data_IF_388837452298
#
_entry.id   IF_388837452298
#
_cell.length_a   1.000
_cell.length_b   1.000
_cell.length_c   1.000
_cell.angle_alpha   90.00
_cell.angle_beta   90.00
_cell.angle_gamma   90.00
#
_symmetry.space_group_name_H-M   'P 1'
#
loop_
_entity.id
_entity.type
_entity.pdbx_description
1 polymer ?
#
# COMPACT_ATOMS: atom_id res chain seq x y z
N UNK A 1 14.99 9.56 -18.66
CA UNK A 1 14.78 8.64 -19.69
C UNK A 1 14.11 7.84 -19.79
N UNK A 2 14.74 6.77 -19.37
CA UNK A 2 13.91 5.34 -18.88
C UNK A 2 12.82 4.90 -18.82
N UNK A 3 12.55 5.81 -17.23
CA UNK A 3 10.93 5.73 -17.10
C UNK A 3 10.27 6.52 -17.83
N UNK A 4 10.24 7.76 -18.43
CA UNK A 4 9.50 8.17 -19.28
C UNK A 4 9.19 6.99 -20.66
N UNK A 5 9.99 6.39 -21.61
CA UNK A 5 10.87 5.10 -22.30
C UNK A 5 9.19 4.53 -22.24
N UNK A 6 9.40 3.75 -20.79
CA UNK A 6 9.00 2.68 -19.96
C UNK A 6 7.32 3.06 -19.96
N UNK A 7 7.26 4.15 -19.42
CA UNK A 7 5.42 4.84 -18.94
C UNK A 7 5.38 4.48 -20.53
N UNK A 8 5.44 5.10 -21.81
CA UNK A 8 4.92 4.82 -23.14
C UNK A 8 4.50 4.25 -23.88
N UNK A 9 5.65 2.89 -23.34
CA UNK A 9 5.78 1.50 -23.87
C UNK A 9 4.84 0.61 -23.37
N UNK A 10 4.44 0.99 -21.97
CA UNK A 10 3.38 0.50 -21.48
C UNK A 10 1.72 1.13 -21.63
N UNK A 11 1.97 2.10 -21.99
CA UNK A 11 0.54 2.79 -22.47
C UNK A 11 0.27 2.33 -23.89
N UNK A 12 1.13 2.52 -24.94
CA UNK A 12 1.18 1.60 -26.48
C UNK A 12 1.19 0.55 -26.34
N UNK A 13 1.07 0.00 -25.35
CA UNK A 13 1.25 -1.40 -25.86
C UNK A 13 -0.59 -2.37 -24.33
N UNK A 14 -0.75 -1.17 -24.08
CA UNK A 14 -2.26 -1.29 -23.30
C UNK A 14 -3.20 -2.33 -23.39
N UNK A 15 -3.66 -2.24 -24.96
CA UNK A 15 -4.11 -3.82 -25.10
C UNK A 15 -3.90 -4.97 -24.84
N UNK A 16 -2.87 -5.32 -25.13
CA UNK A 16 -2.04 -6.57 -24.87
C UNK A 16 -1.90 -6.76 -23.00
N UNK A 17 -1.50 -5.87 -22.78
CA UNK A 17 -1.20 -5.99 -21.28
C UNK A 17 -2.56 -6.14 -20.13
N UNK A 18 -3.90 -5.24 -20.50
CA UNK A 18 -5.30 -5.73 -20.10
C UNK A 18 -5.85 -7.05 -20.37
N UNK A 19 -5.75 -7.72 -21.37
CA UNK A 19 -6.21 -8.91 -22.01
C UNK A 19 -5.12 -9.77 -21.13
N UNK A 20 -3.96 -9.94 -21.09
CA UNK A 20 -3.01 -10.76 -20.15
C UNK A 20 -3.22 -10.79 -18.72
N UNK A 21 -3.79 -9.68 -18.15
CA UNK A 21 -4.27 -9.12 -16.49
C UNK A 21 -5.04 -9.46 -16.69
N UNK A 22 -6.03 -9.68 -17.45
CA UNK A 22 -7.82 -9.97 -17.09
C UNK A 22 -7.96 -11.51 -17.37
N UNK A 23 -7.08 -12.30 -17.94
CA UNK A 23 -6.88 -14.17 -17.83
C UNK A 23 -6.23 -14.24 -16.55
N UNK A 24 -4.96 -14.03 -16.21
CA UNK A 24 -4.45 -14.11 -15.19
C UNK A 24 -5.08 -13.93 -13.68
N UNK A 25 -5.63 -12.86 -13.83
CA UNK A 25 -6.38 -12.24 -12.04
C UNK A 25 -8.14 -12.31 -12.21
N UNK A 26 -8.79 -12.76 -13.31
CA UNK A 26 -10.22 -12.47 -13.49
C UNK A 26 -10.52 -10.95 -12.95
N UNK A 27 -9.49 -10.14 -13.00
CA UNK A 27 -10.19 -8.51 -13.08
C UNK A 27 -10.70 -8.37 -14.06
N UNK A 28 -11.70 -7.67 -14.25
CA UNK A 28 -12.67 -6.70 -15.49
C UNK A 28 -11.24 -5.96 -16.03
N UNK A 29 -11.36 -5.88 -17.48
CA UNK A 29 -10.49 -5.72 -18.01
C UNK A 29 -11.01 -4.14 -18.22
N UNK A 30 -12.57 -3.83 -18.32
CA UNK A 30 -13.09 -2.17 -17.97
C UNK A 30 -14.21 -2.51 -16.56
N UNK A 31 -14.02 -1.42 -16.13
CA UNK A 31 -13.30 -0.10 -15.72
C UNK A 31 -11.53 -0.63 -15.32
N UNK A 32 -11.94 -1.62 -14.93
CA UNK A 32 -10.73 -1.85 -13.46
C UNK A 32 -9.45 -1.71 -13.93
N UNK A 33 -8.77 -2.99 -15.25
CA UNK A 33 -7.39 -2.80 -15.60
C UNK A 33 -6.81 -1.49 -16.74
N UNK A 34 -7.82 -1.43 -17.68
CA UNK A 34 -7.89 -0.63 -18.66
C UNK A 34 -8.11 1.30 -17.67
N UNK A 35 -8.90 1.43 -17.30
CA UNK A 35 -9.40 2.62 -17.28
C UNK A 35 -8.78 3.07 -15.67
N UNK A 36 -8.48 2.33 -14.43
CA UNK A 36 -7.93 2.86 -13.47
C UNK A 36 -6.65 2.41 -12.53
N UNK A 37 -5.85 1.29 -13.32
CA UNK A 37 -4.93 0.35 -12.62
C UNK A 37 -4.26 0.94 -14.32
N UNK A 38 -3.79 0.61 -15.10
CA UNK A 38 -3.11 1.32 -15.82
C UNK A 38 -2.38 2.44 -15.85
N UNK A 39 -3.53 3.29 -16.42
CA UNK A 39 -3.04 4.56 -16.18
C UNK A 39 -2.35 5.24 -15.39
N UNK A 40 -3.14 4.86 -13.78
CA UNK A 40 -2.38 5.06 -13.00
C UNK A 40 -0.76 4.65 -13.04
N UNK A 41 -0.46 3.45 -13.29
CA UNK A 41 0.84 3.01 -13.46
C UNK A 41 1.83 4.11 -14.51
N UNK A 42 1.16 4.02 -15.44
CA UNK A 42 1.65 4.71 -16.32
C UNK A 42 2.13 6.46 -15.82
N UNK A 43 0.74 7.11 -14.88
CA UNK A 43 1.27 8.22 -13.98
C UNK A 43 2.23 8.61 -13.45
N UNK A 44 2.73 6.92 -12.50
CA UNK A 44 3.25 7.10 -11.38
C UNK A 44 4.95 7.01 -11.88
N UNK A 45 5.08 6.52 -13.13
CA UNK A 45 6.64 6.29 -14.09
C UNK A 45 6.54 7.65 -13.97
N UNK A 46 5.76 8.38 -15.15
CA UNK A 46 6.14 9.60 -15.55
C UNK A 46 6.49 10.71 -13.98
N UNK A 47 5.79 10.26 -13.23
CA UNK A 47 5.82 11.21 -11.46
C UNK A 47 7.26 10.92 -11.40
N UNK A 48 8.03 9.55 -11.29
CA UNK A 48 9.60 8.98 -11.13
C UNK A 48 10.01 9.63 -11.70
N UNK A 49 10.17 9.95 -13.07
CA UNK A 49 10.60 10.09 -14.09
C UNK A 49 11.11 11.73 -13.84
N UNK A 50 9.81 12.70 -13.87
CA UNK A 50 10.12 13.68 -13.28
C UNK A 50 11.12 14.46 -12.19
N UNK A 51 10.67 13.61 -11.37
CA UNK A 51 11.28 14.00 -9.79
C UNK A 51 12.80 13.53 -9.92
N UNK A 52 13.38 12.40 -10.66
CA UNK A 52 14.90 12.11 -11.05
C UNK A 52 15.31 13.20 -12.17
N UNK A 53 14.91 13.94 -12.77
CA UNK A 53 15.36 14.76 -13.56
C UNK A 53 15.03 16.15 -12.62
N UNK A 54 14.25 15.99 -11.88
CA UNK A 54 14.47 18.04 -11.07
C UNK A 54 15.62 17.74 -10.10
N UNK A 55 15.34 16.39 -9.29
CA UNK A 55 17.16 16.09 -8.53
C UNK A 55 16.75 16.76 -7.05
N UNK A 56 15.62 17.58 -6.78
CA UNK A 56 15.47 18.13 -5.19
C UNK A 56 15.42 16.94 -4.14
N UNK A 57 15.08 15.19 -4.95
CA UNK A 57 14.91 14.37 -3.88
C UNK A 57 16.03 14.39 -3.16
N UNK A 58 16.82 14.39 -3.97
CA UNK A 58 18.59 14.16 -3.61
C UNK A 58 18.96 14.82 -1.98
N UNK A 59 18.06 15.50 -1.73
CA UNK A 59 18.28 17.04 -0.81
C UNK A 59 19.39 17.47 -0.45
N UNK A 60 20.03 18.17 -1.30
CA UNK A 60 21.37 18.12 -1.28
C UNK A 60 21.96 19.55 -0.30
N UNK A 61 22.80 19.42 0.74
CA UNK A 61 22.78 20.38 1.93
C UNK A 61 24.15 20.38 1.55
N UNK A 62 24.50 22.04 1.83
CA UNK A 62 25.88 22.28 1.51
C UNK A 62 25.79 23.71 2.86
N UNK A 63 26.68 23.64 3.71
CA UNK A 63 27.25 24.46 4.70
C UNK A 63 28.86 25.23 4.05
N UNK A 64 28.76 26.01 3.68
CA UNK A 64 29.94 26.95 3.34
C UNK A 64 30.99 27.34 4.43
N UNK A 65 30.62 27.16 5.56
CA UNK A 65 31.90 27.74 6.43
C UNK A 65 32.10 26.52 6.99
N UNK A 66 31.40 25.13 7.30
CA UNK A 66 32.45 24.22 7.93
C UNK A 66 32.65 23.44 6.68
N UNK A 67 32.79 23.77 5.21
CA UNK A 67 32.96 22.73 3.93
C UNK A 67 32.56 21.56 3.87
N UNK A 68 31.65 21.67 4.60
CA UNK A 68 31.12 19.65 3.88
C UNK A 68 29.79 19.72 3.45
N UNK A 69 29.86 18.76 2.99
CA UNK A 69 28.04 18.69 1.37
C UNK A 69 27.73 17.55 1.50
N UNK A 70 26.64 17.41 1.76
CA UNK A 70 26.41 15.91 1.85
C UNK A 70 24.78 15.92 1.11
N UNK A 71 24.22 14.48 0.78
CA UNK A 71 22.92 14.43 -0.43
C UNK A 71 22.60 12.72 0.04
N UNK A 72 21.29 12.65 -0.55
CA UNK A 72 20.88 11.79 -0.48
C UNK A 72 21.93 10.97 -1.98
N UNK A 73 21.90 9.65 -1.45
CA UNK A 73 22.42 8.36 -2.63
C UNK A 73 21.64 7.53 -2.89
N UNK A 74 22.00 6.50 -4.36
CA UNK A 74 21.24 5.13 -4.12
C UNK A 74 22.03 4.18 -3.61
N UNK A 75 21.05 3.34 -2.67
CA UNK A 75 21.81 2.81 -1.49
C UNK A 75 22.30 1.03 -2.50
N UNK A 76 22.08 0.86 -3.63
CA UNK A 76 22.55 -0.21 -4.58
C UNK A 76 21.42 -0.98 -4.98
N UNK A 77 21.56 -2.50 -5.43
CA UNK A 77 20.50 -3.49 -6.15
C UNK A 77 19.30 -3.53 -4.77
N UNK A 78 18.01 -3.17 -5.26
CA UNK A 78 17.05 -3.78 -4.58
C UNK A 78 15.82 -4.53 -5.51
N UNK A 79 15.77 -5.51 -3.98
CA UNK A 79 14.90 -6.52 -4.52
C UNK A 79 13.21 -6.35 -4.11
N UNK A 80 12.48 -6.34 -5.63
CA UNK A 80 11.39 -5.88 -5.15
C UNK A 80 10.20 -7.11 -5.20
N UNK A 81 9.12 -7.23 -4.37
CA UNK A 81 8.47 -8.30 -4.60
C UNK A 81 6.95 -7.62 -4.64
N UNK A 82 6.09 -7.53 -5.30
CA UNK A 82 4.86 -7.26 -5.69
C UNK A 82 4.15 -8.35 -5.06
N UNK A 83 2.32 -7.68 -4.89
CA UNK A 83 1.57 -8.70 -4.13
C UNK A 83 0.68 -9.08 -5.93
N UNK A 84 -0.43 -9.54 -5.54
CA UNK A 84 -1.50 -10.49 -6.49
C UNK A 84 -2.44 -9.70 -7.36
N UNK A 85 -2.77 -8.42 -6.30
CA UNK A 85 -4.11 -7.81 -6.37
C UNK A 85 -4.04 -6.29 -7.40
N UNK A 86 -2.69 -6.07 -7.73
CA UNK A 86 -2.46 -5.22 -8.68
C UNK A 86 -1.15 -5.31 -9.72
N UNK A 87 -1.98 -5.72 -10.71
CA UNK A 87 -1.00 -7.07 -11.93
C UNK A 87 0.21 -5.27 -12.16
N UNK A 88 -0.40 -4.21 -12.49
CA UNK A 88 0.48 -3.13 -13.07
C UNK A 88 0.61 -2.41 -11.82
N UNK A 89 0.45 -2.05 -10.97
CA UNK A 89 0.10 -0.41 -10.31
C UNK A 89 1.28 -0.79 -8.89
N UNK A 90 1.67 -1.87 -8.46
CA UNK A 90 2.17 -2.63 -7.37
C UNK A 90 2.93 -3.72 -8.07
N UNK A 91 3.07 -4.01 -9.40
CA UNK A 91 3.63 -5.04 -9.68
C UNK A 91 5.60 -5.00 -9.67
N UNK A 92 6.06 -6.04 -8.92
CA UNK A 92 7.67 -5.83 -8.74
C UNK A 92 8.28 -5.17 -9.91
N UNK A 93 7.99 -5.03 -10.86
CA UNK A 93 8.66 -4.50 -12.38
C UNK A 93 7.86 -3.45 -13.01
N UNK A 94 7.03 -2.84 -12.32
CA UNK A 94 6.10 -1.75 -12.95
C UNK A 94 5.44 -0.42 -11.91
N UNK A 95 5.31 -1.32 -10.75
CA UNK A 95 4.73 -0.72 -9.17
C UNK A 95 5.69 0.59 -8.73
N UNK A 96 5.40 0.93 -7.74
CA UNK A 96 5.61 2.43 -6.79
C UNK A 96 7.14 1.65 -6.07
N UNK A 97 7.13 0.89 -5.96
CA UNK A 97 8.76 0.19 -5.45
C UNK A 97 9.58 0.42 -6.59
N UNK A 98 9.36 -0.43 -7.78
CA UNK A 98 10.42 -0.10 -8.80
C UNK A 98 10.44 1.18 -9.52
N UNK A 99 9.55 2.12 -9.44
CA UNK A 99 9.47 3.33 -9.65
C UNK A 99 10.56 4.14 -9.49
N UNK A 100 10.23 3.99 -7.51
CA UNK A 100 11.41 4.49 -6.55
C UNK A 100 12.76 4.21 -6.38
N UNK A 101 12.86 2.91 -6.73
CA UNK A 101 14.41 2.40 -6.73
C UNK A 101 15.28 3.01 -8.01
N UNK A 102 14.73 3.14 -9.43
CA UNK A 102 14.79 3.50 -10.26
C UNK A 102 15.22 4.39 -10.74
N UNK A 103 13.91 5.95 -9.88
CA UNK A 103 13.86 7.02 -10.18
C UNK A 103 15.69 7.92 -8.77
N UNK A 104 15.83 6.97 -8.04
CA UNK A 104 17.20 7.18 -7.19
C UNK A 104 18.49 6.80 -7.91
N UNK A 105 18.20 5.89 -8.58
CA UNK A 105 19.40 5.14 -9.45
C UNK A 105 19.74 3.76 -9.12
N UNK A 106 19.08 2.92 -8.08
CA UNK A 106 19.51 1.66 -8.11
C UNK A 106 18.67 0.58 -9.42
N UNK A 107 19.65 -0.11 -9.55
CA UNK A 107 19.27 -1.53 -10.23
C UNK A 107 18.59 -2.37 -9.54
N UNK A 108 17.25 -2.47 -10.15
CA UNK A 108 16.36 -3.63 -9.67
C UNK A 108 16.23 -5.43 -9.65
N UNK A 109 16.33 -6.18 -9.26
CA UNK A 109 15.64 -7.58 -9.26
C UNK A 109 13.99 -7.83 -9.16
N UNK A 110 13.36 -7.89 -10.39
CA UNK A 110 11.59 -7.98 -9.48
C UNK A 110 11.77 -9.47 -9.73
N UNK A 111 10.38 -9.56 -8.81
CA UNK A 111 10.07 -11.23 -8.35
C UNK A 111 9.13 -10.71 -9.13
N UNK A 112 8.47 -11.49 -10.34
CA UNK A 112 7.30 -11.81 -11.09
C UNK A 112 6.08 -12.56 -9.83
N UNK A 113 4.97 -12.23 -9.72
CA UNK A 113 3.87 -13.03 -8.83
C UNK A 113 3.98 -14.36 -9.26
N UNK A 114 3.06 -15.32 -8.55
CA UNK A 114 3.29 -16.79 -9.35
C UNK A 114 1.54 -16.57 -10.26
N UNK A 115 1.00 -15.48 -10.07
CA UNK A 115 -0.57 -15.65 -9.59
C UNK A 115 -0.75 -14.50 -11.38
N UNK A 116 0.14 -13.81 -11.69
CA UNK A 116 0.32 -12.90 -13.61
C UNK A 116 1.83 -13.14 -13.62
N UNK A 117 2.51 -14.65 -14.20
CA UNK A 117 3.58 -14.18 -14.34
C UNK A 117 4.42 -13.36 -15.94
N UNK A 118 3.07 -14.08 -16.85
CA UNK A 118 3.28 -13.54 -17.96
C UNK A 118 2.86 -12.23 -18.22
N UNK A 119 1.89 -11.35 -17.39
CA UNK A 119 1.68 -9.85 -16.93
C UNK A 119 3.04 -9.31 -16.96
N UNK A 120 3.81 -9.97 -15.67
CA UNK A 120 5.17 -9.72 -15.59
C UNK A 120 6.18 -9.55 -16.57
N UNK A 121 6.02 -10.62 -17.27
CA UNK A 121 6.97 -10.82 -18.60
C UNK A 121 7.11 -9.86 -19.12
N UNK A 122 5.81 -9.84 -20.00
CA UNK A 122 5.72 -8.49 -20.64
C UNK A 122 6.28 -7.20 -20.57
N UNK A 123 5.53 -7.03 -18.98
CA UNK A 123 5.93 -5.81 -18.25
C UNK A 123 7.61 -5.46 -18.52
N UNK A 124 8.35 -6.86 -18.37
CA UNK A 124 9.66 -7.10 -18.51
C UNK A 124 10.60 -7.13 -19.46
N UNK A 125 9.92 -7.17 -20.71
CA UNK A 125 10.24 -7.01 -21.79
C UNK A 125 10.28 -5.68 -22.00
N UNK A 126 9.13 -4.65 -21.90
CA UNK A 126 8.84 -3.61 -22.37
C UNK A 126 9.88 -2.97 -21.31
N UNK A 127 10.29 -3.22 -20.09
CA UNK A 127 11.04 -2.17 -19.63
C UNK A 127 12.50 -2.35 -19.71
N UNK A 128 13.37 -3.51 -20.07
CA UNK A 128 14.41 -4.16 -20.96
C UNK A 128 14.83 -3.25 -22.15
N UNK A 129 13.37 -3.29 -23.18
CA UNK A 129 13.72 -2.64 -23.94
C UNK A 129 13.45 -1.28 -24.15
N UNK A 130 13.24 -0.74 -23.14
CA UNK A 130 13.56 0.97 -22.66
C UNK A 130 14.56 1.13 -22.02
N UNK A 131 15.17 0.42 -21.42
CA UNK A 131 16.37 0.71 -20.74
C UNK A 131 17.43 0.77 -21.96
N UNK A 132 17.43 -0.61 -22.54
CA UNK A 132 18.70 -0.59 -23.84
C UNK A 132 18.04 0.68 -25.01
N UNK A 133 16.72 1.26 -24.98
CA UNK A 133 17.17 2.73 -25.70
C UNK A 133 17.34 3.64 -24.70
N UNK A 134 17.51 3.99 -23.67
CA UNK A 134 18.22 4.73 -22.85
C UNK A 134 19.21 4.46 -22.23
N UNK A 135 20.45 3.39 -22.85
CA UNK A 135 21.31 3.29 -22.66
C UNK A 135 22.11 3.18 -21.70
N UNK A 136 21.08 2.64 -20.62
CA UNK A 136 21.15 1.70 -19.19
C UNK A 136 22.11 1.20 -19.51
N UNK A 137 23.01 0.46 -18.57
CA UNK A 137 23.62 -0.75 -18.26
C UNK A 137 23.26 -1.83 -17.99
N UNK A 138 23.23 -2.95 -18.65
CA UNK A 138 23.01 -4.05 -18.61
C UNK A 138 22.97 -4.48 -17.54
N UNK A 139 21.58 -5.13 -16.78
CA UNK A 139 21.38 -5.60 -15.33
C UNK A 139 20.91 -4.53 -14.49
N UNK A 140 20.74 -3.39 -14.76
CA UNK A 140 19.84 -2.28 -14.28
C UNK A 140 18.41 -2.92 -13.98
N UNK A 141 17.35 -3.10 -14.80
CA UNK A 141 16.45 -4.42 -14.73
C UNK A 141 16.31 -5.72 -15.21
N UNK A 142 16.14 -6.29 -14.13
CA UNK A 142 15.99 -7.93 -14.05
C UNK A 142 14.66 -8.05 -13.70
N UNK A 143 14.61 -9.57 -14.05
CA UNK A 143 12.71 -10.02 -13.56
C UNK A 143 13.73 -11.84 -13.53
N UNK A 144 13.12 -12.03 -12.07
CA UNK A 144 13.02 -13.48 -11.30
C UNK A 144 11.23 -13.76 -11.65
N UNK A 145 11.25 -15.24 -11.89
CA UNK A 145 10.51 -16.14 -11.98
C UNK A 145 9.97 -16.39 -10.22
N UNK A 146 9.32 -17.50 -10.11
CA UNK A 146 9.10 -18.42 -9.13
C UNK A 146 10.16 -19.21 -8.40
N UNK A 147 10.68 -18.88 -7.50
CA UNK A 147 11.75 -19.31 -7.08
C UNK A 147 11.33 -20.16 -5.28
N UNK A 148 11.91 -20.72 -5.10
CA UNK A 148 11.88 -21.78 -3.91
C UNK A 148 12.34 -20.80 -2.69
N UNK A 149 11.65 -20.29 -1.40
CA UNK A 149 11.91 -19.71 -0.30
C UNK A 149 13.15 -19.69 0.13
N UNK A 150 13.82 -21.15 0.46
CA UNK A 150 15.62 -20.82 0.44
C UNK A 150 16.66 -20.06 -0.51
N UNK A 151 15.78 -20.02 -1.85
CA UNK A 151 16.80 -19.50 -2.61
C UNK A 151 16.59 -17.96 -2.54
N UNK A 152 15.10 -17.15 -2.10
CA UNK A 152 14.80 -15.97 -1.59
C UNK A 152 15.84 -15.96 -0.49
N UNK A 153 15.97 -16.87 1.14
CA UNK A 153 16.66 -16.25 1.53
C UNK A 153 18.39 -16.32 1.46
N UNK A 154 18.76 -16.53 0.12
CA UNK A 154 20.06 -16.73 0.02
C UNK A 154 20.09 -15.73 -0.96
N UNK A 155 19.42 -15.14 -1.55
CA UNK A 155 19.82 -13.84 -2.76
C UNK A 155 19.09 -12.37 -1.54
N UNK A 156 18.55 -12.37 -0.25
CA UNK A 156 18.48 -11.43 0.95
C UNK A 156 19.91 -11.11 1.64
N UNK A 157 20.71 -12.88 1.75
CA UNK A 157 22.35 -12.87 2.09
C UNK A 157 22.79 -12.34 1.12
N UNK A 158 22.84 -11.81 0.19
CA UNK A 158 24.05 -11.69 -0.72
C UNK A 158 24.96 -10.27 -0.47
N UNK A 159 25.60 -10.49 -0.69
CA UNK A 159 26.24 -8.98 0.09
C UNK A 159 26.02 -7.32 -0.96
N UNK A 160 25.85 -7.82 -2.22
CA UNK A 160 25.74 -7.35 -3.02
C UNK A 160 24.02 -6.46 -3.15
N UNK A 161 23.04 -7.47 -2.97
CA UNK A 161 21.95 -6.76 -2.62
C UNK A 161 21.77 -5.49 -1.87
N UNK A 162 21.39 -4.68 -0.92
CA UNK A 162 21.30 -3.88 -0.68
C UNK A 162 19.82 -3.57 0.64
N UNK A 163 18.49 -3.53 -0.16
CA UNK A 163 17.05 -3.44 0.10
C UNK A 163 16.17 -4.66 -0.25
N UNK A 164 14.99 -4.85 -0.19
CA UNK A 164 13.83 -5.67 0.13
C UNK A 164 12.64 -4.65 -0.24
N UNK A 165 11.89 -4.42 -1.01
CA UNK A 165 10.36 -3.98 -1.09
C UNK A 165 9.57 -4.73 -1.53
N UNK A 166 9.00 -5.07 0.03
CA UNK A 166 7.95 -5.66 -0.17
C UNK A 166 6.22 -5.35 0.12
N UNK A 167 5.47 -6.16 -0.82
CA UNK A 167 4.31 -5.92 -0.65
C UNK A 167 3.54 -7.18 -0.63
N UNK A 168 3.18 -7.79 0.95
CA UNK A 168 2.12 -8.68 0.80
C UNK A 168 1.35 -9.15 1.97
N UNK A 169 1.31 -10.31 2.53
CA UNK A 169 1.26 -11.19 3.70
C UNK A 169 1.22 -10.88 4.91
N UNK A 170 1.17 -10.38 5.99
CA UNK A 170 2.12 -10.68 7.57
C UNK A 170 2.88 -11.66 8.01
N UNK A 171 2.48 -12.71 7.34
CA UNK A 171 3.58 -14.04 7.47
C UNK A 171 4.77 -14.17 6.49
N UNK A 172 4.64 -13.73 5.22
CA UNK A 172 5.60 -14.44 4.16
C UNK A 172 6.49 -12.78 4.68
N UNK A 173 6.33 -11.70 4.86
CA UNK A 173 6.42 -10.04 5.54
C UNK A 173 7.35 -10.64 6.52
N UNK A 174 7.04 -11.07 7.54
CA UNK A 174 7.93 -11.20 8.65
C UNK A 174 9.20 -11.94 8.48
N UNK A 175 9.03 -12.83 7.82
CA UNK A 175 9.83 -14.14 7.37
C UNK A 175 11.30 -13.85 6.71
N UNK A 176 10.68 -12.99 5.45
CA UNK A 176 12.07 -11.85 4.93
C UNK A 176 12.34 -11.26 5.09
N UNK A 177 11.28 -10.31 6.44
CA UNK A 177 12.01 -9.56 7.58
C UNK A 177 13.17 -9.72 8.29
N UNK A 178 12.61 -10.97 8.89
CA UNK A 178 13.87 -11.85 9.96
C UNK A 178 14.79 -12.00 8.92
N UNK A 179 14.92 -12.45 7.94
CA UNK A 179 16.08 -12.74 7.04
C UNK A 179 17.04 -11.05 6.45
N UNK A 180 16.45 -10.26 6.32
CA UNK A 180 17.21 -9.53 5.69
C UNK A 180 17.69 -8.49 7.02
N UNK A 181 16.97 -8.34 8.31
CA UNK A 181 17.64 -8.07 9.56
C UNK A 181 19.00 -8.65 10.23
N UNK A 182 19.06 -10.07 10.01
CA UNK A 182 19.87 -10.96 10.31
C UNK A 182 21.25 -10.70 9.13
N UNK A 183 21.18 -10.14 8.21
CA UNK A 183 22.24 -9.60 7.42
C UNK A 183 22.16 -8.10 7.35
N UNK A 184 21.52 -7.35 7.85
CA UNK A 184 21.59 -5.56 7.80
C UNK A 184 20.95 -5.50 6.71
N UNK A 185 20.08 -6.16 5.94
CA UNK A 185 19.84 -5.39 4.90
C UNK A 185 18.13 -4.46 5.33
N UNK A 186 18.24 -3.28 4.39
CA UNK A 186 17.04 -2.33 4.62
C UNK A 186 15.53 -3.45 4.07
N UNK A 187 14.80 -3.47 4.65
CA UNK A 187 12.90 -3.86 4.56
C UNK A 187 11.91 -3.21 4.58
N UNK A 188 12.04 -2.89 3.43
CA UNK A 188 10.43 -1.80 3.12
C UNK A 188 9.57 -2.63 2.74
N UNK A 189 8.50 -2.72 3.93
CA UNK A 189 7.35 -4.39 3.99
C UNK A 189 6.14 -3.31 4.28
N UNK A 190 5.14 -3.17 3.34
CA UNK A 190 3.86 -3.43 3.16
C UNK A 190 2.94 -4.30 3.64
N UNK A 191 2.59 -4.97 4.87
CA UNK A 191 1.63 -6.04 4.92
C UNK A 191 -0.05 -6.03 5.47
N UNK A 192 -0.23 -7.10 6.54
CA UNK A 192 -2.12 -6.73 6.15
C UNK A 192 -2.29 -6.16 7.21
N UNK A 193 -3.32 -5.12 7.27
CA UNK A 193 -4.44 -4.06 7.36
C UNK A 193 -5.95 -4.40 7.54
N UNK A 194 -6.72 -4.02 8.79
CA UNK A 194 -8.05 -4.67 8.81
C UNK A 194 -8.67 -3.48 8.35
N UNK A 195 -8.10 -1.87 8.63
CA UNK A 195 -8.81 -0.89 7.88
C UNK A 195 -9.68 -0.23 8.75
N UNK A 196 -10.12 0.00 10.28
CA UNK A 196 -10.69 0.63 11.10
C UNK A 196 -11.86 1.42 10.64
N UNK A 197 -13.22 1.40 10.24
CA UNK A 197 -13.88 2.50 10.25
C UNK A 197 -15.08 2.66 11.57
N UNK A 198 -14.93 3.94 12.23
CA UNK A 198 -15.87 4.13 13.16
C UNK A 198 -16.72 5.05 12.46
N UNK A 199 -18.29 4.79 13.13
CA UNK A 199 -19.45 5.22 12.41
C UNK A 199 -20.52 5.37 13.59
N UNK A 200 -20.19 6.80 13.76
CA UNK A 200 -21.10 7.27 15.06
C UNK A 200 -22.45 7.62 14.71
N UNK A 201 -23.36 7.61 15.78
CA UNK A 201 -25.09 7.25 15.77
C UNK A 201 -25.49 8.43 14.87
N UNK A 202 -24.99 9.70 14.84
CA UNK A 202 -24.76 10.89 14.44
C UNK A 202 -24.78 10.91 12.64
N UNK A 203 -23.76 10.44 12.34
CA UNK A 203 -23.45 10.15 10.39
C UNK A 203 -25.00 9.01 10.26
N UNK A 204 -25.30 8.00 11.45
CA UNK A 204 -25.82 7.10 10.62
C UNK A 204 -27.66 7.46 10.90
N UNK A 205 -28.28 8.64 11.71
CA UNK A 205 -29.53 9.35 11.70
C UNK A 205 -29.17 9.68 10.73
N UNK A 206 -28.46 10.81 10.09
CA UNK A 206 -28.25 11.71 8.97
C UNK A 206 -28.24 11.01 7.69
N UNK A 207 -27.61 9.90 7.52
CA UNK A 207 -27.32 9.49 6.22
C UNK A 207 -26.90 7.65 6.28
N UNK A 208 -27.47 6.96 7.20
CA UNK A 208 -27.66 5.75 7.15
C UNK A 208 -27.36 4.93 6.13
N UNK A 209 -28.45 4.78 4.89
CA UNK A 209 -28.97 4.27 3.62
C UNK A 209 -27.26 4.57 2.88
N UNK A 210 -27.14 5.50 3.00
CA UNK A 210 -25.68 6.13 2.04
C UNK A 210 -24.26 5.24 2.75
N UNK A 211 -24.34 5.44 4.14
CA UNK A 211 -23.37 5.27 3.78
C UNK A 211 -23.39 3.51 3.85
N UNK A 212 -24.19 2.72 4.27
CA UNK A 212 -24.39 1.54 3.82
C UNK A 212 -23.94 0.98 2.53
N UNK A 213 -24.04 1.35 1.45
CA UNK A 213 -24.54 1.91 0.66
C UNK A 213 -22.57 1.64 0.16
N UNK A 214 -22.05 2.46 0.46
CA UNK A 214 -20.76 3.51 0.30
C UNK A 214 -19.43 1.43 1.21
N UNK A 215 -20.34 1.11 1.85
CA UNK A 215 -19.79 0.34 2.65
C UNK A 215 -19.62 -1.26 2.20
N UNK A 216 -20.95 -1.39 1.70
CA UNK A 216 -21.14 -2.53 1.04
C UNK A 216 -20.23 -2.48 0.10
N UNK A 217 -20.31 -1.65 -0.94
CA UNK A 217 -19.31 -1.34 -2.15
C UNK A 217 -17.56 -1.38 -2.09
N UNK A 218 -17.70 -0.67 -1.13
CA UNK A 218 -15.72 -0.78 -0.42
C UNK A 218 -15.47 -2.12 -0.01
N UNK A 219 -16.85 -3.20 1.14
CA UNK A 219 -16.31 -4.41 1.19
C UNK A 219 -15.89 -4.81 -0.15
N UNK A 220 -16.78 -4.95 -1.02
CA UNK A 220 -16.97 -5.90 -2.23
C UNK A 220 -15.75 -5.72 -3.47
N UNK A 221 -15.71 -4.20 -3.59
CA UNK A 221 -14.61 -3.59 -4.52
C UNK A 221 -13.42 -5.06 -4.83
N UNK A 222 -13.56 -5.45 -6.22
CA UNK A 222 -12.12 -6.47 -6.31
C UNK A 222 -12.52 -7.29 -5.13
N UNK A 223 -13.65 -8.08 -4.98
CA UNK A 223 -13.99 -9.02 -4.13
C UNK A 223 -13.34 -8.87 -2.94
N UNK A 224 -13.26 -8.15 -2.29
CA UNK A 224 -12.29 -7.46 -1.06
C UNK A 224 -11.28 -7.57 -0.82
N UNK A 225 -10.38 -7.88 -2.39
CA UNK A 225 -8.76 -7.99 -2.44
C UNK A 225 -8.21 -6.59 -2.82
N UNK A 226 -8.44 -5.67 -1.64
CA UNK A 226 -7.44 -4.10 -1.53
C UNK A 226 -6.87 -4.44 -0.29
N UNK A 227 -6.03 -4.12 -0.52
CA UNK A 227 -5.15 -3.79 1.36
C UNK A 227 -5.53 -2.72 2.12
N UNK A 228 -6.41 -1.40 1.83
CA UNK A 228 -7.24 -0.73 2.13
C UNK A 228 -8.52 -0.90 2.26
N UNK A 229 -9.50 -2.32 2.05
CA UNK A 229 -10.75 -2.90 2.54
C UNK A 229 -11.05 -2.61 3.82
N UNK A 230 -12.20 -2.02 4.48
CA UNK A 230 -12.90 -1.92 5.42
C UNK A 230 -12.27 -3.16 5.89
N UNK A 231 -12.14 -3.94 7.01
CA UNK A 231 -12.05 -4.89 7.64
C UNK A 231 -13.09 -5.27 8.73
N UNK A 232 -12.97 -4.38 9.24
CA UNK A 232 -13.61 -3.95 11.10
C UNK A 232 -14.34 -2.46 11.02
N UNK A 233 -15.26 -2.88 11.50
CA UNK A 233 -16.32 -1.70 11.47
C UNK A 233 -16.46 -1.51 13.26
N UNK A 234 -16.67 -0.04 13.37
CA UNK A 234 -17.03 0.10 14.87
C UNK A 234 -18.26 1.02 15.18
N UNK A 235 -18.74 0.84 15.75
CA UNK A 235 -20.12 1.33 16.16
C UNK A 235 -20.55 0.99 17.79
N UNK A 236 -21.40 2.32 17.85
CA UNK A 236 -21.74 2.54 19.12
C UNK A 236 -23.39 1.90 19.55
N UNK A 237 -23.72 1.10 20.41
CA UNK A 237 -24.92 0.40 20.86
C UNK A 237 -25.95 1.49 20.79
N UNK A 238 -26.86 1.16 19.77
CA UNK A 238 -28.74 1.52 19.59
C UNK A 238 -29.21 1.46 18.57
N UNK A 239 -30.68 1.72 18.81
CA UNK A 239 -31.51 1.21 17.96
C UNK A 239 -31.25 1.74 16.19
N UNK A 240 -30.55 2.75 16.17
CA UNK A 240 -30.17 3.49 14.85
C UNK A 240 -29.09 2.45 14.35
N UNK A 241 -28.23 2.03 15.57
CA UNK A 241 -27.09 0.91 14.83
C UNK A 241 -27.42 -0.43 14.29
N UNK A 242 -28.80 -0.51 15.23
CA UNK A 242 -29.30 -2.42 14.70
C UNK A 242 -29.86 -2.43 13.20
N UNK A 243 -30.39 -0.84 12.92
CA UNK A 243 -31.06 -0.70 11.91
C UNK A 243 -29.93 -0.62 10.78
N UNK A 244 -29.21 -0.38 10.98
CA UNK A 244 -27.92 -0.03 10.16
C UNK A 244 -27.55 -1.47 9.64
N UNK A 245 -27.02 -2.03 11.27
CA UNK A 245 -26.70 -3.30 10.74
C UNK A 245 -27.71 -4.48 9.95
N UNK A 246 -28.93 -4.38 10.02
CA UNK A 246 -30.05 -4.83 9.17
C UNK A 246 -29.81 -4.68 8.11
N UNK A 247 -29.88 -3.40 7.62
CA UNK A 247 -29.47 -2.91 6.59
C UNK A 247 -28.30 -3.33 5.44
N UNK A 248 -27.48 -3.14 6.32
CA UNK A 248 -26.08 -3.86 5.83
C UNK A 248 -25.75 -5.03 5.84
N UNK A 249 -26.66 -6.06 6.40
CA UNK A 249 -26.85 -7.56 6.07
C UNK A 249 -27.58 -7.50 4.92
N UNK A 250 -28.75 -7.02 4.68
CA UNK A 250 -29.28 -6.91 3.08
C UNK A 250 -28.63 -6.57 2.16
N UNK A 251 -27.80 -5.71 2.11
CA UNK A 251 -27.30 -4.86 0.73
C UNK A 251 -26.48 -5.56 0.80
N UNK A 252 -25.39 -6.68 1.23
CA UNK A 252 -24.21 -7.29 1.14
C UNK A 252 -24.53 -8.49 0.80
N UNK A 253 -26.04 -9.69 1.25
CA UNK A 253 -25.95 -10.73 0.62
C UNK A 253 -26.99 -10.62 -0.95
N UNK A 254 -27.49 -9.37 -1.09
CA UNK A 254 -28.25 -8.78 -2.57
C UNK A 254 -26.38 -8.28 -3.34
N UNK A 255 -25.63 -7.94 -2.64
CA UNK A 255 -24.52 -7.75 -3.89
C UNK A 255 -23.58 -8.82 -4.43
N UNK A 256 -23.59 -8.89 -5.61
CA UNK A 256 -23.17 -9.54 -6.61
C UNK A 256 -21.81 -10.41 -5.66
N UNK A 257 -21.12 -11.18 -5.58
CA UNK A 257 -20.20 -12.20 -5.18
C UNK A 257 -19.32 -12.29 -6.51
N UNK A 258 -17.73 -11.89 -6.14
CA UNK A 258 -16.69 -11.76 -7.43
C UNK A 258 -16.11 -13.40 -7.06
N UNK A 259 -14.84 -13.27 -8.03
CA UNK A 259 -13.74 -13.93 -7.72
C UNK A 259 -12.19 -13.60 -7.16
N UNK A 260 -12.07 -14.86 -6.37
CA UNK A 260 -10.64 -14.58 -5.59
C UNK A 260 -9.78 -14.95 -6.58
N UNK A 261 -8.26 -14.67 -6.65
CA UNK A 261 -7.24 -14.74 -7.30
C UNK A 261 -6.87 -16.24 -7.31
N UNK A 262 -7.03 -17.21 -6.27
CA UNK A 262 -6.54 -18.74 -6.59
C UNK A 262 -7.55 -19.40 -5.13
N UNK A 263 -7.14 -20.67 -5.16
CA UNK A 263 -7.17 -21.83 -4.14
C UNK A 263 -7.15 -21.43 -2.97
N UNK A 264 -5.71 -20.93 -3.03
CA UNK A 264 -5.48 -20.58 -1.36
C UNK A 264 -5.74 -19.37 -1.13
N UNK A 265 -6.20 -18.02 -1.81
CA UNK A 265 -6.72 -17.36 -1.17
C UNK A 265 -8.44 -17.22 -0.78
N UNK A 266 -9.08 -18.23 -1.54
CA UNK A 266 -10.25 -18.59 -0.53
C UNK A 266 -10.19 -19.66 0.20
N UNK A 267 -9.63 -20.56 0.12
CA UNK A 267 -8.77 -21.57 1.99
C UNK A 267 -8.46 -20.45 2.85
N UNK A 268 -7.72 -19.44 2.41
CA UNK A 268 -7.18 -18.53 3.60
C UNK A 268 -8.52 -17.37 3.75
N UNK A 269 -9.11 -17.06 3.39
CA UNK A 269 -10.52 -16.67 3.72
C UNK A 269 -11.20 -16.70 4.47
N UNK A 270 -11.71 -18.38 4.05
CA UNK A 270 -12.40 -19.10 5.06
C UNK A 270 -12.07 -19.40 6.26
N UNK A 271 -10.66 -20.05 6.38
CA UNK A 271 -9.65 -19.83 7.54
C UNK A 271 -9.81 -18.85 8.57
N UNK A 272 -9.59 -17.47 8.08
CA UNK A 272 -10.12 -16.30 8.52
C UNK A 272 -11.60 -16.57 9.43
N UNK A 273 -12.08 -16.66 8.50
CA UNK A 273 -13.84 -16.17 8.71
C UNK A 273 -13.96 -17.14 9.85
N UNK A 274 -13.48 -18.24 10.07
CA UNK A 274 -13.58 -19.57 10.86
C UNK A 274 -12.71 -19.00 12.46
N UNK A 275 -12.19 -18.14 12.03
CA UNK A 275 -10.64 -17.91 13.15
C UNK A 275 -11.34 -16.88 13.77
N UNK A 276 -12.12 -16.04 13.19
CA UNK A 276 -12.92 -14.58 13.73
C UNK A 276 -14.34 -15.43 14.57
N UNK A 277 -15.07 -16.42 13.92
CA UNK A 277 -15.72 -16.91 14.88
C UNK A 277 -15.56 -17.73 15.94
N UNK A 278 -14.56 -18.27 15.91
CA UNK A 278 -13.63 -19.25 16.76
C UNK A 278 -13.58 -17.87 17.79
N UNK A 279 -13.44 -16.77 17.33
CA UNK A 279 -12.46 -15.35 18.78
C UNK A 279 -13.68 -15.22 19.09
N UNK A 280 -15.50 -15.64 18.73
CA UNK A 280 -16.52 -14.80 19.33
C UNK A 280 -17.51 -14.16 18.54
N UNK A 281 -17.12 -13.89 17.49
CA UNK A 281 -17.75 -13.46 16.18
C UNK A 281 -19.05 -14.07 15.87
N UNK A 282 -20.10 -13.53 15.75
CA UNK A 282 -21.21 -14.47 15.11
C UNK A 282 -21.28 -14.12 13.69
N UNK A 283 -21.83 -14.85 12.80
CA UNK A 283 -22.03 -15.04 11.76
C UNK A 283 -23.52 -14.85 11.28
N UNK A 284 -23.50 -13.21 10.19
CA UNK A 284 -24.95 -12.31 10.19
C UNK A 284 -25.81 -12.89 8.60
N UNK A 285 -24.41 -12.92 7.71
CA UNK A 285 -24.60 -13.57 6.46
C UNK A 285 -23.43 -14.42 5.78
N UNK A 286 -23.02 -15.13 4.93
CA UNK A 286 -22.28 -15.71 4.22
C UNK A 286 -21.72 -16.42 4.61
N UNK A 287 -19.80 -16.61 4.48
CA UNK A 287 -19.39 -17.44 5.45
C UNK A 287 -19.55 -19.09 4.75
N UNK A 288 -20.23 -19.24 3.34
CA UNK A 288 -19.78 -20.37 2.55
C UNK A 288 -18.99 -19.96 1.25
N UNK A 289 -18.41 -21.18 0.89
CA UNK A 289 -17.81 -20.80 -0.51
C UNK A 289 -18.86 -20.78 -1.78
N UNK A 290 -18.71 -20.58 -2.58
CA UNK A 290 -19.78 -20.06 -3.93
C UNK A 290 -19.92 -21.27 -4.69
N UNK A 291 -20.56 -22.11 -5.50
CA UNK A 291 -21.30 -22.66 -6.34
C UNK A 291 -21.03 -21.86 -7.90
N UNK A 292 -19.95 -21.30 -7.45
CA UNK A 292 -19.88 -20.67 -9.14
C UNK A 292 -18.88 -20.76 -10.04
N UNK A 293 -18.46 -20.31 -11.00
CA UNK A 293 -17.36 -20.90 -12.03
C UNK A 293 -16.14 -20.22 -10.81
N UNK A 294 -14.68 -20.99 -10.79
CA UNK A 294 -13.94 -20.14 -10.00
C UNK A 294 -13.57 -20.37 -8.75
N UNK A 295 -12.59 -19.33 -8.01
CA UNK A 295 -12.75 -19.05 -6.64
C UNK A 295 -14.08 -18.13 -6.36
N UNK A 296 -14.45 -18.64 -4.93
CA UNK A 296 -14.90 -17.79 -4.58
C UNK A 296 -16.11 -17.83 -2.89
N UNK A 297 -16.43 -17.04 -2.10
CA UNK A 297 -16.82 -17.17 -0.96
C UNK A 297 -18.13 -16.29 -1.31
N UNK A 298 -19.11 -16.61 -0.20
CA UNK A 298 -20.22 -15.44 0.10
C UNK A 298 -19.79 -13.77 0.21
N UNK A 299 -20.53 -12.83 0.00
CA UNK A 299 -20.12 -12.22 1.07
C UNK A 299 -20.50 -11.91 2.26
N UNK A 300 -19.82 -12.01 3.38
CA UNK A 300 -19.46 -11.96 4.58
C UNK A 300 -19.78 -11.17 5.62
N UNK A 301 -20.83 -11.08 6.65
CA UNK A 301 -20.97 -10.13 7.72
C UNK A 301 -20.88 -10.81 9.22
N UNK A 302 -19.58 -10.73 9.95
CA UNK A 302 -19.61 -10.34 11.05
C UNK A 302 -20.29 -9.93 12.00
N UNK A 303 -20.46 -10.34 13.69
CA UNK A 303 -20.72 -9.23 14.52
C UNK A 303 -19.97 -9.68 15.44
N UNK A 304 -19.45 -9.14 16.72
CA UNK A 304 -18.64 -9.45 17.91
C UNK A 304 -19.06 -8.14 18.80
N UNK A 305 -19.35 -8.27 20.42
CA UNK A 305 -19.41 -7.31 21.09
C UNK A 305 -17.58 -6.84 21.19
N UNK A 306 -17.93 -5.62 21.44
CA UNK A 306 -16.22 -4.82 22.43
C UNK A 306 -16.04 -5.66 23.61
N UNK A 307 -16.49 -5.97 24.42
CA UNK A 307 -16.29 -7.16 25.21
C UNK A 307 -15.33 -8.26 24.66
N UNK A 308 -16.17 -8.93 23.39
CA UNK A 308 -15.63 -10.10 23.11
C UNK A 308 -14.15 -9.84 22.31
N UNK A 309 -13.72 -8.17 21.57
CA UNK A 309 -13.02 -7.96 21.25
C UNK A 309 -12.13 -7.41 22.47
N UNK A 310 -12.17 -6.72 23.22
CA UNK A 310 -11.79 -6.47 24.74
C UNK A 310 -10.98 -8.35 25.17
N UNK A 311 -11.24 -9.11 25.14
CA UNK A 311 -11.08 -10.11 25.30
C UNK A 311 -10.07 -10.89 24.94
N UNK A 312 -10.26 -10.59 23.38
CA UNK A 312 -9.28 -11.70 22.16
C UNK A 312 -9.20 -10.29 21.22
N UNK A 313 -8.53 -9.52 21.50
CA UNK A 313 -8.04 -8.55 20.44
C UNK A 313 -6.94 -9.14 19.15
N UNK A 314 -6.04 -9.91 19.66
CA UNK A 314 -5.77 -10.27 18.25
C UNK A 314 -6.04 -11.14 17.20
N UNK A 315 -7.15 -12.21 18.00
CA UNK A 315 -7.77 -13.36 17.19
C UNK A 315 -8.84 -12.22 16.23
N UNK A 316 -9.67 -11.34 17.36
CA UNK A 316 -10.69 -10.62 16.31
C UNK A 316 -10.43 -9.53 15.25
N UNK A 317 -8.51 -9.26 15.24
CA UNK A 317 -7.83 -8.24 14.14
C UNK A 317 -7.34 -9.04 12.93
N UNK A 318 -8.00 -10.52 12.75
CA UNK A 318 -7.43 -10.90 11.86
C UNK A 318 -7.90 -10.51 10.60
N UNK A 319 -6.92 -10.42 9.87
CA UNK A 319 -7.54 -9.50 8.41
C UNK A 319 -8.12 -11.51 7.16
N UNK A 320 -9.34 -11.04 7.14
CA UNK A 320 -9.84 -11.31 6.34
C UNK A 320 -9.78 -11.18 5.26
N UNK A 321 -8.99 -11.43 3.93
CA UNK A 321 -8.45 -10.85 2.60
C UNK A 321 -9.50 -11.28 1.41
N UNK A 322 -10.55 -10.39 1.60
CA UNK A 322 -11.71 -10.72 0.27
C UNK A 322 -12.71 -9.63 1.17
N UNK A 323 -13.82 -10.17 0.45
CA UNK A 323 -15.44 -9.87 0.94
C UNK A 323 -15.95 -10.40 1.47
N UNK A 324 -15.25 -9.98 3.00
CA UNK A 324 -15.67 -10.21 4.69
C UNK A 324 -15.24 -9.03 5.13
N UNK A 325 -15.98 -8.54 6.61
CA UNK A 325 -16.26 -7.76 7.30
C UNK A 325 -17.04 -7.93 8.34
N UNK A 326 -15.82 -7.52 9.80
CA UNK A 326 -16.33 -7.83 11.58
C UNK A 326 -17.01 -6.29 11.70
N UNK A 327 -18.06 -6.30 12.17
CA UNK A 327 -18.75 -5.37 13.18
C UNK A 327 -18.46 -5.22 14.53
N UNK A 328 -18.21 -4.54 15.34
CA UNK A 328 -17.90 -4.65 16.77
C UNK A 328 -18.88 -2.91 17.23
N UNK A 329 -19.67 -3.93 17.88
CA UNK A 329 -20.38 -3.19 19.24
C UNK A 329 -20.10 -2.59 20.09
N UNK A 330 -19.72 -1.07 20.82
CA UNK A 330 -19.55 -1.01 21.57
C UNK A 330 -20.70 -0.44 22.69
N UNK A 331 -20.77 -0.66 23.91
CA UNK A 331 -21.84 0.01 24.45
C UNK A 331 -21.89 1.51 24.72
N UNK A 332 -20.81 2.06 25.07
CA UNK A 332 -20.67 3.50 25.22
C UNK A 332 -19.17 3.92 24.44
N UNK A 333 -18.99 5.19 24.34
CA UNK A 333 -17.43 6.21 23.95
C UNK A 333 -16.24 5.53 24.54
N UNK A 334 -16.66 5.41 25.87
CA UNK A 334 -15.18 4.52 26.96
C UNK A 334 -14.92 3.00 26.58
N UNK A 335 -15.88 2.79 26.27
CA UNK A 335 -15.88 1.13 26.01
C UNK A 335 -14.98 0.81 24.02
N UNK A 336 -15.82 1.88 23.36
CA UNK A 336 -15.11 2.28 22.20
C UNK A 336 -13.73 2.80 21.96
N UNK A 337 -13.24 3.74 22.95
CA UNK A 337 -11.72 4.21 23.09
C UNK A 337 -11.38 3.29 23.47
N UNK A 338 -11.59 2.15 24.31
CA UNK A 338 -10.67 1.15 24.55
C UNK A 338 -10.18 0.09 23.66
N UNK A 339 -11.58 0.02 22.75
CA UNK A 339 -10.87 -1.13 21.36
C UNK A 339 -10.14 -0.35 20.89
N UNK A 340 -10.42 0.99 20.46
CA UNK A 340 -9.43 1.54 19.57
C UNK A 340 -7.92 1.48 19.81
N UNK A 341 -7.86 1.63 21.78
CA UNK A 341 -6.37 1.51 22.30
C UNK A 341 -5.85 0.15 22.02
N UNK A 342 -6.82 -0.79 21.89
CA UNK A 342 -5.55 -1.95 21.29
C UNK A 342 -6.08 -2.50 20.25
N UNK A 343 -6.27 -1.71 19.16
CA UNK A 343 -5.69 -1.71 17.54
C UNK A 343 -4.31 -1.78 17.37
N UNK A 344 -3.78 -2.79 16.47
CA UNK A 344 -2.33 -2.91 15.73
C UNK A 344 -1.98 -2.03 14.71
N UNK A 345 -1.23 -1.68 14.71
CA UNK A 345 -1.16 -0.50 13.48
C UNK A 345 -1.76 -1.00 11.99
N UNK A 346 -2.42 -0.11 11.17
CA UNK A 346 -3.20 -0.33 10.20
C UNK A 346 -2.57 0.60 9.16
N UNK A 347 -3.06 0.51 7.76
CA UNK A 347 -2.44 1.58 6.60
C UNK A 347 -3.67 2.63 6.58
N UNK A 348 -5.10 2.40 7.00
CA UNK A 348 -5.77 3.55 7.62
C UNK A 348 -6.88 3.08 8.65
N UNK A 349 -7.33 4.50 8.76
CA UNK A 349 -9.08 4.49 9.85
C UNK A 349 -9.56 5.73 9.50
N UNK A 350 -11.06 5.40 9.10
CA UNK A 350 -12.14 6.49 8.95
C UNK A 350 -12.45 6.56 10.09
N UNK A 351 -13.12 7.72 10.54
CA UNK A 351 -14.37 7.89 11.16
C UNK A 351 -15.73 8.63 10.26
N UNK A 352 -16.79 8.64 10.18
CA UNK A 352 -17.84 8.77 10.08
C UNK A 352 -18.76 9.46 11.35
N UNK A 353 -19.14 10.85 10.93
CA UNK A 353 -19.80 11.45 11.83
C UNK A 353 -20.63 12.45 11.88
N UNK A 354 -21.81 12.89 12.24
CA UNK A 354 -22.88 14.44 12.31
C UNK A 354 -22.03 15.37 11.31
N UNK A 355 -22.42 15.81 10.15
CA UNK A 355 -22.40 16.94 9.26
C UNK A 355 -22.54 18.20 10.56
N UNK A 356 -23.45 18.00 11.29
CA UNK A 356 -24.31 19.37 12.25
C UNK A 356 -23.20 20.07 13.01
N UNK A 357 -21.86 19.14 13.21
CA UNK A 357 -21.29 19.75 14.35
C UNK A 357 -20.76 19.11 15.46
N UNK A 358 -21.89 18.42 15.72
CA UNK A 358 -22.94 17.53 17.41
C UNK A 358 -22.38 16.63 17.80
N UNK A 359 -21.46 16.20 16.90
CA UNK A 359 -20.00 15.02 17.40
C UNK A 359 -18.68 15.39 16.88
N UNK A 360 -19.02 16.51 17.16
CA UNK A 360 -17.24 17.29 16.92
C UNK A 360 -16.00 16.78 18.14
N UNK A 361 -16.52 16.77 18.62
CA UNK A 361 -16.00 16.47 20.38
C UNK A 361 -15.37 14.91 19.93
N UNK A 362 -16.61 13.95 20.09
CA UNK A 362 -16.27 12.55 19.79
C UNK A 362 -15.38 12.45 18.92
N UNK A 363 -15.45 13.40 17.91
CA UNK A 363 -14.58 12.85 16.97
C UNK A 363 -13.29 12.85 17.14
N UNK A 364 -13.13 13.90 17.52
CA UNK A 364 -11.70 14.84 18.35
C UNK A 364 -10.95 13.39 19.06
N UNK A 365 -11.99 13.06 19.87
CA UNK A 365 -11.69 12.22 20.82
C UNK A 365 -11.18 10.73 20.22
N UNK A 366 -12.18 9.73 19.26
CA UNK A 366 -11.63 8.93 18.22
C UNK A 366 -10.77 8.96 17.73
N UNK A 367 -10.44 10.18 16.99
CA UNK A 367 -9.01 10.68 15.91
C UNK A 367 -7.98 10.77 16.68
N UNK A 368 -8.09 11.37 18.12
CA UNK A 368 -6.70 10.91 19.04
C UNK A 368 -6.38 9.57 19.02
N UNK A 369 -6.97 8.98 19.18
CA UNK A 369 -7.30 7.41 19.53
C UNK A 369 -6.35 6.59 18.41
N UNK A 370 -7.11 6.85 17.16
CA UNK A 370 -6.99 6.23 15.97
C UNK A 370 -5.22 6.45 15.49
N UNK A 371 -5.21 8.12 15.51
CA UNK A 371 -3.61 8.63 14.80
C UNK A 371 -2.92 7.64 15.04
N UNK A 372 -2.20 7.31 16.25
CA UNK A 372 -1.15 6.73 16.68
C UNK A 372 -1.65 4.89 15.95
N UNK A 373 -2.08 4.45 15.46
CA UNK A 373 -2.80 3.34 15.01
C UNK A 373 -3.12 3.28 13.35
N UNK A 374 -2.63 4.45 12.81
CA UNK A 374 -3.27 4.60 11.22
C UNK A 374 -2.04 5.51 10.31
N UNK A 375 -1.83 5.01 9.12
CA UNK A 375 -1.19 5.72 8.82
C UNK A 375 -1.72 6.77 7.98
N UNK A 376 -2.85 6.80 7.11
CA UNK A 376 -4.00 7.61 6.95
C UNK A 376 -5.51 7.70 7.73
N UNK A 377 -5.68 8.62 8.28
CA UNK A 377 -6.98 9.24 8.65
C UNK A 377 -7.84 9.73 7.97
N UNK A 378 -8.81 9.02 7.75
CA UNK A 378 -10.02 9.86 6.16
C UNK A 378 -11.16 10.08 7.61
N UNK A 379 -11.83 11.07 6.97
CA UNK A 379 -13.07 11.81 7.27
C UNK A 379 -14.40 11.38 6.17
N UNK A 380 -15.63 11.14 6.96
CA UNK A 380 -17.01 11.07 5.99
C UNK A 380 -16.52 10.03 4.96
N UNK A 381 -15.37 9.31 4.69
CA UNK A 381 -14.79 8.65 3.33
C UNK A 381 -14.67 7.08 3.91
N UNK A 382 -14.90 5.59 2.65
CA UNK A 382 -14.21 5.17 2.88
C UNK A 382 -12.66 4.55 2.43
N UNK A 383 -11.97 3.88 3.23
CA UNK A 383 -10.92 3.69 3.15
C UNK A 383 -10.29 2.81 1.41
N UNK A 384 -10.79 2.53 0.75
CA UNK A 384 -10.65 1.51 -0.66
C UNK A 384 -10.10 2.41 -1.61
N UNK A 385 -9.03 2.16 -1.74
CA UNK A 385 -8.19 2.66 -2.85
C UNK A 385 -7.60 4.33 -2.58
N UNK A 386 -6.37 4.26 -3.44
CA UNK A 386 -5.09 5.27 -2.83
C UNK A 386 -4.98 6.07 -4.04
N UNK A 387 -5.01 7.34 -4.08
CA UNK A 387 -4.56 7.89 -4.98
C UNK A 387 -3.15 8.15 -5.19
N UNK A 388 -2.49 8.25 -6.28
CA UNK A 388 -0.58 8.72 -6.58
C UNK A 388 -0.81 10.29 -6.47
N UNK A 389 -0.16 11.14 -4.98
CA UNK A 389 -0.26 12.07 -4.99
C UNK A 389 0.64 12.37 -4.15
N UNK A 390 1.77 13.84 -4.43
CA UNK A 390 2.72 13.98 -3.49
C UNK A 390 2.60 13.73 -1.82
N UNK A 391 1.63 14.11 -1.47
CA UNK A 391 0.71 14.39 0.05
C UNK A 391 0.40 13.00 0.16
N UNK A 392 0.00 11.60 -0.53
CA UNK A 392 -0.15 10.40 -0.42
C UNK A 392 1.05 9.40 0.52
N UNK A 393 0.61 8.91 1.58
CA UNK A 393 1.19 7.76 2.21
C UNK A 393 0.03 6.26 2.18
N UNK A 394 0.67 5.73 1.68
CA UNK A 394 0.33 4.28 1.88
C UNK A 394 1.09 3.22 2.70
N UNK A 395 0.87 3.28 3.95
CA UNK A 395 1.51 2.74 5.34
C UNK A 395 1.15 2.72 6.42
N UNK A 396 1.39 2.53 7.46
CA UNK A 396 1.31 2.41 8.90
C UNK A 396 1.88 2.50 9.50
N UNK A 397 1.59 2.78 10.68
CA UNK A 397 2.49 1.89 12.27
C UNK A 397 2.44 0.30 12.18
N UNK A 398 3.42 0.00 12.69
CA UNK A 398 3.91 -1.52 12.43
C UNK A 398 2.58 -2.27 13.44
N UNK A 399 2.35 -3.51 12.93
CA UNK A 399 2.77 -4.18 11.91
C UNK A 399 2.43 -4.05 10.22
N UNK A 400 1.54 -2.87 10.44
CA UNK A 400 1.24 -2.80 8.83
C UNK A 400 2.10 -2.25 7.73
N UNK A 401 3.28 -1.62 8.17
CA UNK A 401 4.52 -1.21 7.84
C UNK A 401 5.56 -1.63 8.54
N UNK A 402 6.52 -2.34 7.79
CA UNK A 402 8.27 -2.72 8.57
C UNK A 402 8.96 -0.79 8.71
N UNK A 403 8.79 -0.12 8.02
CA UNK A 403 9.60 1.08 7.71
C UNK A 403 8.50 2.61 7.64
N UNK A 404 7.84 3.09 8.83
CA UNK A 404 6.72 3.91 8.78
C UNK A 404 6.82 5.01 8.39
N UNK A 405 8.12 5.22 8.18
CA UNK A 405 8.62 7.11 7.42
C UNK A 405 8.84 6.68 6.19
N UNK A 406 8.71 5.59 5.54
CA UNK A 406 9.14 5.62 3.95
C UNK A 406 8.00 4.82 3.42
N UNK A 407 6.95 5.37 3.77
CA UNK A 407 5.37 4.67 2.60
C UNK A 407 4.90 5.74 1.86
N UNK A 408 5.57 6.71 1.80
CA UNK A 408 4.98 7.96 0.55
C UNK A 408 4.82 6.90 -1.20
N UNK A 409 3.52 7.31 -1.24
CA UNK A 409 3.50 6.64 -3.35
C UNK A 409 3.25 7.82 -3.87
N UNK A 410 3.25 9.01 -3.59
CA UNK A 410 3.59 9.88 -4.41
C UNK A 410 5.11 10.65 -4.67
N UNK A 411 5.52 11.11 -5.77
CA UNK A 411 6.37 12.04 -5.92
C UNK A 411 6.82 13.43 -5.39
N UNK A 412 7.84 13.63 -4.62
CA UNK A 412 9.02 12.98 -4.74
C UNK A 412 9.24 12.30 -2.87
N UNK A 413 8.27 12.68 -2.30
CA UNK A 413 8.53 11.77 -1.33
C UNK A 413 8.99 10.48 -1.45
N UNK A 414 8.21 9.31 -2.21
CA UNK A 414 8.82 7.70 -2.56
C UNK A 414 9.91 7.48 -2.87
N UNK A 415 10.63 8.51 -3.47
CA UNK A 415 12.07 8.63 -3.87
C UNK A 415 12.84 8.46 -3.03
N UNK A 416 12.65 8.58 -1.53
CA UNK A 416 13.42 8.44 -0.26
C UNK A 416 13.66 7.07 0.18
N UNK A 417 12.78 6.15 -0.32
CA UNK A 417 12.88 4.96 0.23
C UNK A 417 13.96 3.81 0.34
N UNK A 418 14.73 3.74 -1.08
CA UNK A 418 15.72 3.43 -1.44
C UNK A 418 17.30 4.17 -1.45
N UNK A 419 17.36 5.22 -0.66
CA UNK A 419 18.45 6.31 -0.37
C UNK A 419 18.96 6.11 0.36
N UNK A 420 20.44 6.71 1.16
CA UNK A 420 21.43 6.83 2.00
C UNK A 420 21.72 8.00 1.92
N UNK A 421 21.80 8.60 3.14
CA UNK A 421 22.60 9.75 3.05
C UNK A 421 24.30 9.48 2.81
N UNK A 422 25.01 10.42 2.15
CA UNK A 422 26.29 10.81 2.33
C UNK A 422 26.96 12.11 2.06
N UNK A 423 28.29 12.00 3.26
CA UNK A 423 28.60 13.19 3.65
C UNK A 423 29.85 13.72 2.89
N UNK A 424 30.41 14.84 2.46
CA UNK A 424 31.76 14.74 1.49
C UNK A 424 32.42 15.93 2.28
N UNK A 425 33.45 15.89 3.19
CA UNK A 425 34.40 16.73 3.77
C UNK A 425 35.40 17.18 3.25
N UNK A 426 35.55 18.67 3.01
CA UNK A 426 36.81 19.08 2.54
C UNK A 426 36.99 18.45 0.61
N UNK A 427 35.44 18.29 0.17
CA UNK A 427 36.34 17.39 -0.89
C UNK A 427 36.31 18.34 -2.66
N UNK A 428 36.94 18.47 -2.75
CA UNK A 428 37.78 19.09 -4.15
C UNK A 428 36.37 19.34 -4.90
N UNK A 429 35.77 20.55 -5.59
CA UNK A 429 34.19 20.51 -6.34
C UNK A 429 34.31 19.56 -7.37
N UNK A 430 35.50 19.95 -8.62
CA UNK A 430 35.31 18.62 -9.69
C UNK A 430 34.92 17.36 -9.41
N UNK A 431 35.40 16.50 -7.87
CA UNK A 431 35.30 15.55 -7.34
C UNK A 431 33.69 15.24 -6.60
N UNK A 432 33.01 16.18 -6.49
CA UNK A 432 31.26 16.08 -5.76
C UNK A 432 30.56 15.67 -6.76
N UNK A 433 29.99 15.11 -6.37
CA UNK A 433 28.30 14.78 -7.48
C UNK A 433 28.06 16.16 -7.67
N UNK A 434 27.39 16.00 -8.64
CA UNK A 434 26.63 17.16 -9.72
C UNK A 434 25.85 18.14 -8.47
N UNK A 435 24.70 17.56 -8.13
CA UNK A 435 23.80 18.29 -7.15
C UNK A 435 24.58 19.14 -5.93
N UNK A 436 25.76 18.45 -5.96
CA UNK A 436 26.83 19.25 -4.75
C UNK A 436 27.60 20.53 -5.16
N UNK A 437 27.70 20.50 -6.38
CA UNK A 437 28.64 21.21 -6.49
C UNK A 437 28.77 22.87 -7.06
N UNK A 438 29.19 23.58 -6.92
CA UNK A 438 28.79 24.91 -7.17
C UNK A 438 27.35 25.71 -7.54
N UNK A 439 28.18 25.45 -9.33
CA UNK A 439 26.74 25.33 -10.33
C UNK A 439 25.56 24.30 -9.44
N UNK A 440 24.45 25.14 -10.06
CA UNK A 440 23.10 24.07 -9.84
C UNK A 440 22.47 23.40 -10.93
N UNK A 441 23.11 21.90 -10.92
CA UNK A 441 22.94 21.41 -12.45
C UNK A 441 22.17 21.75 -13.74
N UNK A 442 21.12 22.00 -13.54
CA UNK A 442 19.84 22.07 -14.02
C UNK A 442 19.13 23.44 -13.78
N UNK A 443 19.52 24.67 -12.74
CA UNK A 443 18.92 25.73 -11.88
C UNK A 443 17.73 25.89 -11.49
N UNK A 444 17.19 24.11 -11.39
CA UNK A 444 15.76 24.51 -11.10
C UNK A 444 16.18 23.59 -9.33
N UNK A 445 16.90 22.43 -9.34
CA UNK A 445 16.87 22.05 -7.56
C UNK A 445 17.11 22.92 -7.05
N UNK A 446 16.22 22.80 -5.75
CA UNK A 446 16.36 23.14 -4.17
C UNK A 446 17.91 22.31 -3.86
N UNK A 447 18.05 23.27 -3.46
CA UNK A 447 19.46 23.09 -1.98
C UNK A 447 19.06 23.69 -1.05
N UNK A 448 19.78 23.08 0.38
CA UNK A 448 19.36 23.29 1.52
C UNK A 448 21.15 23.92 1.50
N UNK A 449 21.38 25.54 1.23
CA UNK A 449 22.45 26.29 1.42
C UNK A 449 22.19 26.98 2.28
N UNK A 450 23.63 26.97 3.61
CA UNK A 450 23.34 27.86 4.83
C UNK A 450 22.26 27.98 5.61
N UNK A 451 21.44 27.22 5.75
CA UNK A 451 20.11 27.26 6.67
C UNK A 451 18.99 27.71 6.11
N UNK A 452 19.33 27.69 4.34
CA UNK A 452 18.75 28.56 3.25
C UNK A 452 18.42 27.40 2.01
N UNK A 453 16.74 27.00 1.97
CA UNK A 453 16.48 26.42 0.74
C UNK A 453 16.66 27.45 -0.44
N UNK A 454 17.18 27.06 -1.53
CA UNK A 454 17.49 28.10 -2.56
C UNK A 454 17.50 27.22 -3.82
N UNK A 455 17.44 28.10 -5.20
CA UNK A 455 18.13 27.32 -6.64
C UNK A 455 19.32 27.83 -6.58
N UNK A 456 20.32 28.80 -6.23
CA UNK A 456 21.04 29.50 -6.69
C UNK A 456 22.59 28.83 -6.82
N UNK A 457 23.37 29.18 -7.49
CA UNK A 457 24.29 28.96 -7.61
C UNK A 457 25.19 29.45 -6.34
N UNK A 458 26.57 28.75 -6.28
CA UNK A 458 27.49 29.55 -5.21
C UNK A 458 28.44 30.56 -5.50
#
# INVERSE_FOLDING_TARGET
DFLSRYADAIEKSAPALVEMAAVETGLAPSPRLANVELPRTVNQLRQASATADEGSWARPTIDTKAGIRSCLAPIGPVWVIGPNNFPFAYNAISGGDFASAIATGNPVIAKAHPLHPSTSRLLAELANQAAADASLPAGTVQMLYHMKPEDGMKLIADPRLKAVGFTGSRAGGLKLKAAADATGKLFFGEMSSINPVVILPGALLENSDAIADQLTTSVTMGTGQFCTKPGLILLLAGDVTERFIQTMREKLQAAPAGVLFSRDGETALCSAIEKLQSAGATLLSGGGRQNAAGFGVQNTLLRASAHAFLNNPTALQTEAFGNAALLIVADDLPQLREVLGKLEGNLTGSIYSAKSGDEDTRCEEIAACLRPRVGRLLNDKMPTGVAVSPAMQHGGPYPATSQPHFTAVGFPAAALRFTQLESYDNVREHRLPPCLRNENPNGRMQRYIDLSWSTRNL
#
